data_IF_881130144598
#
_entry.id   IF_881130144598
#
_cell.length_a   1.000
_cell.length_b   1.000
_cell.length_c   1.000
_cell.angle_alpha   90.00
_cell.angle_beta   90.00
_cell.angle_gamma   90.00
#
_symmetry.space_group_name_H-M   'P 1'
#
loop_
_entity.id
_entity.type
_entity.pdbx_description
1 polymer ?
#
# COMPACT_ATOMS: atom_id res chain seq x y z
N UNK A 1 -25.09 23.08 11.60
CA UNK A 1 -24.69 22.59 12.19
C UNK A 1 -23.26 22.19 12.22
N UNK A 2 -23.29 20.96 11.90
CA UNK A 2 -22.89 19.86 11.84
C UNK A 2 -20.87 20.49 10.88
N UNK A 3 -21.12 21.22 9.96
CA UNK A 3 -19.83 21.88 9.77
C UNK A 3 -19.43 23.08 10.32
N UNK A 4 -20.35 23.70 10.88
CA UNK A 4 -20.15 24.84 11.63
C UNK A 4 -19.17 24.08 13.33
N UNK A 5 -19.19 22.81 13.40
CA UNK A 5 -18.56 22.30 14.39
C UNK A 5 -17.21 22.60 14.00
N UNK A 6 -17.01 22.00 13.00
CA UNK A 6 -15.77 21.35 12.30
C UNK A 6 -14.76 23.07 11.69
N UNK A 7 -15.78 23.77 11.59
CA UNK A 7 -15.40 25.46 11.39
C UNK A 7 -14.65 25.70 12.11
N UNK A 8 -15.19 25.44 13.43
CA UNK A 8 -14.84 26.35 15.33
C UNK A 8 -13.57 25.18 15.77
N UNK A 9 -13.23 24.40 15.41
CA UNK A 9 -12.13 23.47 15.52
C UNK A 9 -12.84 22.29 16.71
N UNK A 10 -13.86 21.97 16.43
CA UNK A 10 -14.64 20.27 16.97
C UNK A 10 -15.91 21.22 18.24
N UNK A 11 -15.57 22.65 18.37
CA UNK A 11 -16.91 23.00 19.08
C UNK A 11 -18.31 23.19 18.80
N UNK A 12 -19.19 22.78 18.91
CA UNK A 12 -20.46 23.46 18.85
C UNK A 12 -20.71 24.55 19.89
N UNK A 13 -20.98 25.89 18.91
CA UNK A 13 -21.60 27.05 19.81
C UNK A 13 -22.43 27.65 19.43
N UNK A 14 -23.39 28.16 20.51
CA UNK A 14 -25.18 28.43 20.57
C UNK A 14 -25.28 28.82 22.00
N UNK A 15 -26.71 28.21 22.09
CA UNK A 15 -27.28 29.13 23.01
C UNK A 15 -27.86 27.91 23.87
N UNK A 16 -28.45 27.51 25.10
CA UNK A 16 -29.02 26.32 25.38
C UNK A 16 -30.39 26.79 25.77
N UNK A 17 -31.21 26.10 25.26
CA UNK A 17 -32.62 25.54 24.98
C UNK A 17 -33.72 24.70 25.68
N UNK A 18 -33.52 24.98 26.89
CA UNK A 18 -33.81 23.50 27.78
C UNK A 18 -32.05 22.29 27.65
N UNK A 19 -32.28 21.47 27.50
CA UNK A 19 -31.18 20.54 27.60
C UNK A 19 -30.42 20.62 26.22
N UNK A 20 -30.72 21.19 25.00
CA UNK A 20 -30.22 20.87 23.80
C UNK A 20 -29.65 22.59 23.44
N UNK A 21 -28.32 22.29 23.08
CA UNK A 21 -27.39 23.48 22.62
C UNK A 21 -27.83 23.82 21.34
N UNK A 22 -28.52 24.88 21.07
CA UNK A 22 -28.95 25.55 19.45
C UNK A 22 -28.34 26.63 18.81
N UNK A 23 -28.17 26.32 17.39
CA UNK A 23 -27.92 28.16 17.25
C UNK A 23 -28.82 29.36 17.57
N UNK A 24 -28.22 30.21 17.69
CA UNK A 24 -28.91 31.41 17.78
C UNK A 24 -29.62 32.21 16.61
N UNK A 25 -30.21 32.41 16.39
CA UNK A 25 -31.04 33.22 15.10
C UNK A 25 -31.33 34.85 15.65
N UNK A 26 -31.61 35.17 17.26
CA UNK A 26 -32.04 36.65 17.79
C UNK A 26 -30.66 36.28 18.95
N UNK A 27 -29.77 37.32 18.55
CA UNK A 27 -28.66 37.69 20.16
C UNK A 27 -28.83 38.23 20.56
N UNK A 28 -29.65 39.65 20.53
CA UNK A 28 -30.48 40.67 21.34
C UNK A 28 -31.67 40.95 21.08
N UNK A 29 -32.60 41.50 22.20
CA UNK A 29 -33.66 42.19 21.97
C UNK A 29 -33.46 43.30 23.66
N UNK A 30 -33.68 44.15 23.02
CA UNK A 30 -33.75 45.50 23.74
C UNK A 30 -34.79 46.37 23.82
N UNK A 31 -35.33 46.69 24.64
CA UNK A 31 -36.30 48.20 24.26
C UNK A 31 -35.72 49.42 23.35
N UNK A 32 -36.19 50.42 23.61
CA UNK A 32 -36.03 51.37 23.08
C UNK A 32 -35.35 52.49 23.97
N UNK A 33 -35.50 52.13 25.64
CA UNK A 33 -34.84 53.09 26.71
C UNK A 33 -33.69 51.93 27.14
N UNK A 34 -33.16 50.69 26.13
CA UNK A 34 -32.16 50.02 26.34
C UNK A 34 -31.81 48.98 27.43
N UNK A 35 -33.39 48.78 28.17
CA UNK A 35 -33.45 47.70 28.68
C UNK A 35 -33.76 46.18 27.98
N UNK A 36 -32.45 45.45 27.94
CA UNK A 36 -32.45 44.16 27.91
C UNK A 36 -32.98 43.12 28.16
N UNK A 37 -34.09 42.61 27.19
CA UNK A 37 -34.93 41.73 27.01
C UNK A 37 -34.37 40.08 26.61
N UNK A 38 -33.66 40.07 26.25
CA UNK A 38 -32.85 39.24 25.94
C UNK A 38 -31.01 39.32 25.38
N UNK A 39 -30.18 38.59 26.04
CA UNK A 39 -29.05 38.58 25.65
C UNK A 39 -28.27 37.07 25.44
N UNK A 40 -28.11 36.86 24.46
CA UNK A 40 -27.18 36.03 23.77
C UNK A 40 -25.91 36.12 23.39
N UNK A 41 -25.63 36.86 23.11
CA UNK A 41 -24.40 37.88 22.34
C UNK A 41 -23.41 36.56 22.92
N UNK A 42 -23.29 36.20 24.25
CA UNK A 42 -21.85 35.05 25.12
C UNK A 42 -22.83 34.06 24.35
N UNK A 43 -22.11 33.18 22.86
CA UNK A 43 -22.65 31.45 22.88
C UNK A 43 -21.76 30.69 23.85
N UNK A 44 -22.51 29.97 24.47
CA UNK A 44 -22.46 28.93 25.02
C UNK A 44 -21.15 27.59 24.02
N UNK A 45 -20.41 27.33 24.77
CA UNK A 45 -19.43 26.09 23.56
C UNK A 45 -19.35 24.80 24.31
N UNK A 46 -19.54 23.94 23.44
CA UNK A 46 -19.81 22.29 23.70
C UNK A 46 -19.10 21.40 22.59
N UNK A 47 -17.63 21.12 23.60
CA UNK A 47 -16.90 20.47 22.82
C UNK A 47 -17.58 19.04 22.44
N UNK A 48 -17.62 18.96 20.75
CA UNK A 48 -18.44 17.63 19.89
C UNK A 48 -17.02 16.33 19.27
N UNK A 49 -16.20 17.04 19.06
CA UNK A 49 -15.35 16.40 18.50
C UNK A 49 -14.11 16.94 18.89
N UNK A 50 -12.48 16.65 19.10
CA UNK A 50 -11.50 16.60 19.05
C UNK A 50 -11.18 17.86 18.38
N UNK A 51 -10.35 19.03 18.82
CA UNK A 51 -9.86 19.17 17.49
C UNK A 51 -8.75 18.86 16.34
N UNK A 52 -8.35 18.05 16.81
CA UNK A 52 -7.62 16.75 15.79
C UNK A 52 -8.35 16.27 14.88
N UNK A 53 -9.52 16.04 14.96
CA UNK A 53 -10.53 15.09 14.02
C UNK A 53 -11.16 16.48 13.36
N UNK A 54 -11.22 17.41 14.01
CA UNK A 54 -11.71 18.49 12.75
C UNK A 54 -10.92 18.90 12.36
N UNK A 55 -9.73 19.21 12.44
CA UNK A 55 -8.40 19.80 11.48
C UNK A 55 -8.53 18.78 10.28
N UNK A 56 -7.88 17.17 10.49
CA UNK A 56 -8.26 16.73 9.61
C UNK A 56 -9.55 16.84 8.47
N UNK A 57 -10.55 16.82 9.18
CA UNK A 57 -11.48 17.23 8.33
C UNK A 57 -11.79 18.41 7.00
N UNK A 58 -10.87 19.54 8.15
CA UNK A 58 -10.62 20.64 7.55
C UNK A 58 -9.66 20.94 6.36
N UNK A 59 -8.89 20.02 6.73
CA UNK A 59 -7.96 19.38 5.43
C UNK A 59 -8.61 18.90 4.12
N UNK A 60 -8.78 17.66 4.24
CA UNK A 60 -9.24 17.24 3.32
C UNK A 60 -10.52 17.63 2.93
N UNK A 61 -10.89 18.90 3.54
CA UNK A 61 -12.34 19.52 2.62
C UNK A 61 -11.52 20.81 2.01
N UNK A 62 -10.71 21.25 2.84
CA UNK A 62 -9.99 22.64 1.92
C UNK A 62 -9.08 22.01 0.44
N UNK A 63 -8.22 20.70 0.84
CA UNK A 63 -7.51 20.04 -0.38
C UNK A 63 -8.09 20.70 -1.91
N UNK A 64 -8.09 21.11 -2.67
CA UNK A 64 -7.99 21.69 -4.19
C UNK A 64 -7.66 20.91 -4.83
N UNK A 65 -6.58 19.69 -4.36
CA UNK A 65 -6.26 18.91 -5.27
C UNK A 65 -6.50 17.92 -5.42
N UNK A 66 -7.10 17.33 -4.27
CA UNK A 66 -7.90 15.94 -4.56
C UNK A 66 -9.31 16.13 -5.03
N UNK A 67 -9.75 17.64 -5.08
CA UNK A 67 -10.94 17.84 -5.80
C UNK A 67 -10.94 17.60 -8.00
N UNK A 68 -9.16 17.92 -7.47
CA UNK A 68 -8.86 18.08 -9.96
C UNK A 68 -9.63 16.59 -10.24
N UNK A 69 -9.43 15.62 -9.90
CA UNK A 69 -10.40 14.46 -10.74
C UNK A 69 -11.57 14.84 -11.11
N UNK A 70 -12.39 15.14 -10.00
CA UNK A 70 -13.75 15.16 -9.97
C UNK A 70 -14.63 16.41 -10.66
N UNK A 71 -13.89 17.93 -10.24
CA UNK A 71 -13.94 19.21 -10.59
C UNK A 71 -13.40 19.60 -11.41
N UNK A 72 -12.02 18.97 -12.27
CA UNK A 72 -11.29 19.98 -12.68
C UNK A 72 -10.44 20.71 -12.08
N UNK A 73 -9.16 21.64 -12.17
CA UNK A 73 -8.12 22.21 -11.38
C UNK A 73 -8.75 23.78 -11.25
N UNK A 74 -9.64 24.20 -12.11
CA UNK A 74 -9.98 25.64 -11.69
C UNK A 74 -11.89 25.72 -11.17
N UNK A 75 -12.44 24.92 -10.57
CA UNK A 75 -13.26 24.42 -9.95
C UNK A 75 -13.93 25.63 -9.44
N UNK A 76 -14.80 25.52 -9.05
CA UNK A 76 -16.36 26.63 -8.51
C UNK A 76 -16.20 26.38 -7.19
N UNK A 77 -15.59 25.37 -6.22
CA UNK A 77 -15.13 25.82 -5.18
C UNK A 77 -14.03 26.42 -4.70
N UNK A 78 -13.38 26.89 -5.72
CA UNK A 78 -12.04 27.24 -5.42
C UNK A 78 -12.39 29.21 -4.99
N UNK A 79 -12.24 29.42 -3.95
CA UNK A 79 -12.81 31.08 -3.91
C UNK A 79 -11.60 32.10 -3.86
N UNK A 80 -10.36 31.37 -3.73
CA UNK A 80 -9.10 32.17 -4.04
C UNK A 80 -8.84 32.80 -2.30
N UNK A 81 -9.10 31.75 -0.93
CA UNK A 81 -8.91 31.67 -0.34
C UNK A 81 -9.15 30.50 0.99
N UNK A 82 -8.03 30.06 2.14
CA UNK A 82 -8.66 28.63 2.58
C UNK A 82 -10.20 28.54 2.82
N UNK A 83 -10.70 27.80 2.34
CA UNK A 83 -11.97 27.48 2.26
C UNK A 83 -12.52 25.91 1.94
N UNK A 84 -12.88 25.22 3.34
CA UNK A 84 -13.35 23.76 3.30
C UNK A 84 -14.65 23.98 2.60
N UNK A 85 -14.80 23.22 1.64
CA UNK A 85 -16.03 22.58 0.76
C UNK A 85 -16.12 21.31 0.65
N UNK A 86 -17.55 20.76 0.32
CA UNK A 86 -18.18 19.91 -0.36
C UNK A 86 -19.22 20.50 -1.35
N UNK A 87 -19.66 19.59 -2.55
CA UNK A 87 -20.79 19.53 -3.21
C UNK A 87 -21.42 18.11 -2.99
N UNK A 88 -22.73 18.42 -2.52
CA UNK A 88 -23.54 16.94 -2.76
C UNK A 88 -25.25 16.81 -3.96
N UNK A 89 -25.06 15.89 -4.46
CA UNK A 89 -26.44 15.86 -5.15
C UNK A 89 -26.96 14.26 -4.82
N UNK A 90 -28.59 14.09 -5.39
CA UNK A 90 -29.36 13.07 -5.55
C UNK A 90 -28.83 12.33 -7.01
N UNK A 91 -29.30 10.99 -7.06
CA UNK A 91 -28.78 9.96 -7.99
C UNK A 91 -29.59 10.33 -9.23
N UNK A 92 -30.85 11.19 -9.43
CA UNK A 92 -31.26 11.89 -10.18
C UNK A 92 -30.94 13.25 -10.74
N UNK A 93 -30.22 13.81 -10.13
CA UNK A 93 -29.74 15.38 -9.98
C UNK A 93 -30.97 16.50 -9.81
N UNK A 94 -31.82 15.92 -9.41
CA UNK A 94 -33.09 16.71 -8.92
C UNK A 94 -32.85 17.33 -8.01
N UNK A 95 -31.77 17.26 -6.99
CA UNK A 95 -31.55 18.09 -6.48
C UNK A 95 -30.19 18.15 -5.72
N UNK A 96 -29.28 19.21 -5.43
CA UNK A 96 -27.80 19.61 -5.52
C UNK A 96 -27.82 20.44 -3.86
N UNK A 97 -26.87 20.13 -3.04
CA UNK A 97 -26.32 20.72 -2.05
C UNK A 97 -24.86 21.29 -2.14
N UNK A 98 -24.52 22.36 -1.80
CA UNK A 98 -22.97 22.95 -1.43
C UNK A 98 -23.36 23.82 -0.12
N UNK A 99 -22.11 23.08 0.42
CA UNK A 99 -21.74 23.68 1.81
C UNK A 99 -20.33 23.75 1.93
N UNK A 100 -19.83 24.88 2.47
CA UNK A 100 -18.60 24.99 3.01
C UNK A 100 -18.51 26.08 3.89
N UNK A 101 -17.26 26.25 4.15
CA UNK A 101 -16.62 27.56 5.55
C UNK A 101 -15.40 27.95 5.65
N UNK A 102 -15.19 28.51 6.23
CA UNK A 102 -13.63 29.50 6.41
C UNK A 102 -14.40 28.78 8.27
N UNK A 103 -13.10 29.52 9.14
CA UNK A 103 -13.31 29.38 10.64
C UNK A 103 -14.68 30.36 11.33
N UNK A 104 -14.66 31.56 10.38
CA UNK A 104 -15.82 32.61 11.02
C UNK A 104 -17.30 32.27 10.34
N UNK A 105 -17.27 31.66 9.06
CA UNK A 105 -18.58 31.69 8.50
C UNK A 105 -18.59 30.23 7.81
N UNK A 106 -20.11 29.66 8.01
CA UNK A 106 -20.31 28.71 6.95
C UNK A 106 -21.55 29.49 6.03
N UNK A 107 -21.33 28.54 4.76
CA UNK A 107 -22.55 28.77 3.72
C UNK A 107 -22.95 27.55 3.40
N UNK A 108 -24.43 27.48 3.01
CA UNK A 108 -25.08 26.39 2.58
C UNK A 108 -25.99 26.61 1.70
N UNK A 109 -25.96 26.44 0.51
CA UNK A 109 -26.75 26.68 -0.35
C UNK A 109 -27.64 25.27 -0.76
N UNK A 110 -29.03 25.11 -0.99
CA UNK A 110 -29.95 23.60 -1.38
C UNK A 110 -30.95 24.48 -2.50
N UNK A 111 -30.71 23.33 -3.84
CA UNK A 111 -31.50 23.70 -4.65
C UNK A 111 -32.59 22.65 -4.93
N UNK A 112 -33.60 22.43 -5.69
CA UNK A 112 -34.34 21.03 -6.16
C UNK A 112 -35.00 21.88 -7.38
N UNK A 113 -35.25 20.86 -8.11
CA UNK A 113 -35.88 21.10 -9.12
C UNK A 113 -37.03 19.93 -9.67
N UNK A 114 -38.03 20.43 -10.71
CA UNK A 114 -38.36 19.30 -11.49
C UNK A 114 -38.12 18.53 -12.04
N UNK A 115 -36.92 18.88 -12.71
CA UNK A 115 -36.23 18.46 -13.77
C UNK A 115 -34.47 18.33 -13.11
N UNK A 116 -34.10 17.66 -13.81
CA UNK A 116 -32.96 17.64 -13.60
C UNK A 116 -32.00 18.73 -13.86
N UNK A 117 -31.02 19.16 -13.03
CA UNK A 117 -29.75 20.35 -13.15
C UNK A 117 -28.54 19.99 -13.11
N UNK A 118 -27.27 20.78 -13.65
CA UNK A 118 -26.22 20.75 -13.26
C UNK A 118 -26.06 21.16 -11.80
N UNK A 119 -25.10 20.33 -11.13
CA UNK A 119 -25.11 20.86 -9.35
C UNK A 119 -24.44 21.97 -9.32
N UNK A 120 -23.03 22.23 -10.33
CA UNK A 120 -22.33 23.68 -10.38
C UNK A 120 -22.84 25.10 -9.85
N UNK A 121 -24.60 24.60 -10.37
CA UNK A 121 -25.39 25.83 -10.19
C UNK A 121 -25.56 25.79 -8.52
N UNK A 122 -25.67 25.14 -8.32
CA UNK A 122 -26.26 25.38 -6.55
C UNK A 122 -24.62 25.76 -5.98
N UNK A 123 -23.44 25.33 -6.37
CA UNK A 123 -21.85 25.80 -6.05
C UNK A 123 -21.56 27.29 -6.76
N UNK A 124 -22.23 27.61 -7.69
CA UNK A 124 -21.80 28.91 -7.97
C UNK A 124 -21.96 29.91 -7.14
N UNK A 125 -24.18 29.71 -7.05
CA UNK A 125 -24.61 30.44 -5.56
C UNK A 125 -23.66 30.42 -4.31
N UNK A 126 -23.26 29.35 -4.00
CA UNK A 126 -22.31 29.30 -2.72
C UNK A 126 -21.09 30.48 -3.27
N UNK A 127 -20.79 29.78 -4.28
CA UNK A 127 -19.31 30.87 -4.51
C UNK A 127 -19.29 32.16 -4.48
N UNK A 128 -20.44 32.55 -4.84
CA UNK A 128 -21.07 34.29 -4.62
C UNK A 128 -21.17 34.05 -3.05
N UNK A 129 -21.71 33.72 -2.24
CA UNK A 129 -22.16 33.66 -1.19
C UNK A 129 -21.51 34.01 0.14
N UNK A 130 -20.30 32.83 -0.30
CA UNK A 130 -19.09 32.30 1.32
C UNK A 130 -17.99 33.75 0.73
N UNK A 131 -17.95 34.29 -0.67
CA UNK A 131 -17.00 35.18 -0.93
C UNK A 131 -17.67 36.62 -0.63
N UNK A 132 -19.13 36.79 -0.47
CA UNK A 132 -19.93 38.10 -0.03
C UNK A 132 -19.61 37.81 1.91
N UNK A 133 -19.85 36.93 1.89
CA UNK A 133 -19.62 36.68 4.06
C UNK A 133 -18.40 37.46 4.06
N UNK A 134 -17.45 36.38 3.37
CA UNK A 134 -16.01 36.91 3.86
C UNK A 134 -15.35 38.40 3.26
N UNK A 135 -16.11 39.06 2.46
CA UNK A 135 -15.22 40.24 1.98
C UNK A 135 -14.71 41.27 3.18
N UNK A 136 -14.87 41.26 3.94
CA UNK A 136 -14.68 42.23 5.11
C UNK A 136 -13.61 41.22 5.98
N UNK A 137 -13.65 39.92 5.86
CA UNK A 137 -12.85 39.48 6.89
C UNK A 137 -11.52 39.16 6.07
N UNK A 138 -10.38 39.03 7.41
CA UNK A 138 -8.96 38.46 6.91
C UNK A 138 -9.19 37.09 6.34
N UNK A 139 -8.34 36.56 5.26
CA UNK A 139 -8.08 35.11 5.08
C UNK A 139 -7.34 34.58 5.77
N UNK A 140 -8.16 33.54 6.46
CA UNK A 140 -7.68 32.62 7.84
C UNK A 140 -7.85 31.73 7.28
N UNK A 141 -6.96 30.53 7.46
CA UNK A 141 -7.49 28.92 7.73
C UNK A 141 -7.41 28.72 9.03
N UNK A 142 -6.98 27.42 9.09
CA UNK A 142 -7.03 26.14 10.36
C UNK A 142 -5.59 26.19 10.83
N UNK A 143 -5.24 26.60 12.15
CA UNK A 143 -3.96 26.31 12.46
C UNK A 143 -3.75 24.63 13.14
N UNK A 144 -2.97 23.97 12.93
CA UNK A 144 -2.75 22.60 13.15
C UNK A 144 -2.51 22.54 14.64
N UNK A 145 -3.94 21.54 15.39
CA UNK A 145 -3.81 21.39 16.71
C UNK A 145 -2.47 20.38 17.27
N UNK A 146 -2.51 20.80 18.40
CA UNK A 146 -1.23 19.09 19.13
C UNK A 146 -1.93 18.30 18.87
N UNK A 147 -0.83 17.11 18.55
CA UNK A 147 -1.46 16.03 18.03
C UNK A 147 -1.61 15.21 17.30
N UNK A 148 -0.96 16.62 16.12
CA UNK A 148 -1.19 16.16 14.56
C UNK A 148 -0.20 16.18 14.09
N UNK A 149 0.73 14.77 13.42
CA UNK A 149 2.42 14.59 12.46
C UNK A 149 1.99 15.28 11.08
N UNK A 150 3.03 15.57 11.06
CA UNK A 150 3.06 15.85 9.33
C UNK A 150 4.15 15.23 8.74
N UNK A 151 4.37 14.69 7.71
CA UNK A 151 5.20 13.54 7.39
C UNK A 151 5.03 13.15 5.96
N UNK A 152 6.01 12.82 5.38
CA UNK A 152 5.93 12.34 3.79
C UNK A 152 5.50 11.34 3.55
N UNK A 153 4.49 10.71 2.63
CA UNK A 153 3.86 9.43 2.12
C UNK A 153 3.98 9.33 0.95
N UNK A 154 3.98 7.72 0.48
CA UNK A 154 4.02 7.30 -0.97
C UNK A 154 2.64 7.85 -1.72
N UNK A 155 2.42 8.42 -2.29
CA UNK A 155 0.76 8.30 -3.26
C UNK A 155 0.74 7.67 -4.22
N UNK A 156 -0.74 6.74 -4.37
CA UNK A 156 -1.59 6.96 -3.66
C UNK A 156 -1.38 6.00 -2.23
N UNK A 157 -0.58 5.09 -2.47
CA UNK A 157 -0.81 4.46 -1.12
C UNK A 157 -0.79 5.07 0.30
N UNK A 158 -0.42 6.22 0.98
CA UNK A 158 -0.53 6.44 1.87
C UNK A 158 0.91 6.00 3.09
N UNK A 159 1.67 5.17 2.43
CA UNK A 159 2.82 4.65 3.17
C UNK A 159 4.16 5.08 3.25
N UNK A 160 5.13 4.82 4.28
CA UNK A 160 6.35 5.01 4.00
C UNK A 160 6.90 5.34 2.76
N UNK A 161 7.53 6.13 2.15
CA UNK A 161 8.14 6.48 0.65
C UNK A 161 9.28 5.27 0.41
N UNK A 162 9.71 4.37 -0.31
CA UNK A 162 10.52 3.98 -1.05
C UNK A 162 11.53 4.85 -2.06
N UNK A 163 12.42 4.24 -2.45
CA UNK A 163 13.26 4.80 -3.78
C UNK A 163 12.13 4.49 -4.81
N UNK A 164 11.23 3.34 -4.93
CA UNK A 164 10.66 2.90 -6.31
C UNK A 164 9.15 3.69 -6.16
N UNK A 165 9.26 4.82 -5.04
CA UNK A 165 7.94 5.51 -5.01
C UNK A 165 7.75 6.98 -6.11
N UNK A 166 6.89 6.99 -7.22
CA UNK A 166 7.28 8.12 -8.29
C UNK A 166 6.57 9.32 -7.53
N UNK A 167 5.52 9.43 -6.59
CA UNK A 167 5.15 10.48 -6.44
C UNK A 167 5.17 10.70 -4.88
N UNK A 168 6.10 11.52 -3.83
CA UNK A 168 5.75 11.56 -2.36
C UNK A 168 4.88 12.98 -2.37
N UNK A 169 4.17 12.89 -1.62
CA UNK A 169 3.34 14.44 -0.53
C UNK A 169 3.44 14.21 0.55
N UNK A 170 3.47 15.17 1.15
CA UNK A 170 3.02 15.37 2.45
C UNK A 170 1.60 15.56 2.80
N UNK A 171 1.56 14.42 4.62
CA UNK A 171 -0.16 14.07 4.14
C UNK A 171 0.12 14.28 6.07
N UNK A 172 -1.13 14.16 6.77
CA UNK A 172 -1.01 14.59 8.01
C UNK A 172 -1.79 13.38 8.43
N UNK A 173 -1.55 13.34 9.59
CA UNK A 173 -1.92 11.88 10.59
C UNK A 173 -2.70 12.63 12.00
N UNK A 174 -3.26 11.69 12.93
CA UNK A 174 -3.28 11.69 14.49
C UNK A 174 -2.11 11.42 15.05
N UNK A 175 -0.67 11.80 15.75
CA UNK A 175 -0.12 10.99 16.50
C UNK A 175 -0.24 9.51 16.87
N UNK A 176 0.05 8.39 16.38
CA UNK A 176 0.02 7.38 16.68
C UNK A 176 -1.12 6.73 15.34
N UNK A 177 -1.38 7.58 14.65
CA UNK A 177 -1.59 6.54 13.53
C UNK A 177 -1.02 7.02 12.14
N UNK A 178 0.44 7.10 12.44
CA UNK A 178 1.26 7.39 10.82
C UNK A 178 1.84 6.13 10.87
N UNK A 179 1.75 6.32 9.21
CA UNK A 179 1.87 4.75 8.64
C UNK A 179 3.20 4.32 9.05
N UNK A 180 3.41 2.83 9.66
CA UNK A 180 4.72 2.31 9.53
C UNK A 180 5.31 1.23 8.61
N UNK A 181 4.59 1.31 7.87
CA UNK A 181 5.31 0.12 6.50
C UNK A 181 5.53 1.39 5.48
N UNK A 182 6.50 0.60 4.71
CA UNK A 182 7.28 1.17 3.94
C UNK A 182 5.88 1.08 2.16
N UNK A 183 6.04 1.36 1.21
CA UNK A 183 4.86 1.42 0.15
C UNK A 183 5.59 -0.03 -0.37
N UNK A 184 4.64 -0.59 -0.71
CA UNK A 184 4.51 -1.96 -1.57
C UNK A 184 3.67 -1.97 -3.19
N UNK A 185 3.37 -0.48 -3.09
CA UNK A 185 2.54 -0.53 -4.10
C UNK A 185 3.38 -0.08 -5.63
N UNK A 186 4.63 0.48 -5.35
CA UNK A 186 5.36 0.13 -6.82
C UNK A 186 6.39 -0.42 -6.63
N UNK A 187 7.04 -0.95 -7.18
CA UNK A 187 8.40 -1.84 -7.46
C UNK A 187 9.16 -1.64 -9.44
N UNK A 188 10.58 -1.41 -8.78
CA UNK A 188 11.40 -1.17 -10.04
C UNK A 188 11.82 -2.54 -10.91
N UNK A 189 11.81 -2.70 -12.33
CA UNK A 189 12.21 -3.55 -12.83
C UNK A 189 13.13 -3.70 -13.71
N UNK A 190 14.19 -4.56 -13.59
CA UNK A 190 15.18 -4.06 -15.03
C UNK A 190 14.52 -5.23 -16.20
N UNK A 191 14.24 -4.00 -17.34
CA UNK A 191 13.59 -4.74 -18.30
C UNK A 191 14.28 -4.66 -19.67
N UNK A 192 14.66 -4.89 -20.60
CA UNK A 192 15.14 -5.01 -22.46
C UNK A 192 14.00 -4.10 -22.54
N UNK A 193 14.63 -2.79 -22.93
CA UNK A 193 13.94 -1.71 -23.42
C UNK A 193 13.46 -2.23 -24.75
N UNK A 194 13.59 -3.14 -25.55
CA UNK A 194 13.65 -3.11 -26.99
C UNK A 194 12.55 -4.04 -26.99
N UNK A 195 12.00 -5.45 -26.03
CA UNK A 195 11.64 -6.51 -26.25
C UNK A 195 10.54 -6.02 -25.19
N UNK A 196 10.65 -4.97 -23.71
CA UNK A 196 9.47 -5.00 -22.83
C UNK A 196 9.84 -6.38 -22.14
N UNK A 197 10.58 -7.08 -22.05
CA UNK A 197 10.37 -8.17 -21.46
C UNK A 197 11.31 -8.01 -20.05
N UNK A 198 11.33 -8.63 -19.00
CA UNK A 198 12.25 -8.90 -17.80
C UNK A 198 13.96 -8.88 -18.17
N UNK A 199 15.07 -8.54 -18.26
CA UNK A 199 16.63 -8.31 -18.52
C UNK A 199 17.02 -9.72 -17.90
N UNK A 200 17.74 -9.98 -18.36
CA UNK A 200 18.52 -11.04 -17.64
C UNK A 200 20.08 -10.90 -17.58
N UNK A 201 20.76 -11.96 -17.04
CA UNK A 201 22.14 -11.64 -16.73
C UNK A 201 22.94 -11.84 -18.31
N UNK A 202 22.05 -12.63 -19.62
CA UNK A 202 22.21 -12.56 -20.54
C UNK A 202 22.41 -11.71 -22.09
N UNK A 203 21.11 -10.36 -21.26
CA UNK A 203 20.65 -9.10 -22.20
C UNK A 203 21.78 -7.98 -22.30
N UNK A 204 22.32 -7.37 -23.12
CA UNK A 204 22.75 -6.76 -23.03
C UNK A 204 23.15 -5.39 -22.28
N UNK A 205 23.94 -5.46 -21.76
CA UNK A 205 23.80 -3.83 -20.84
C UNK A 205 23.40 -2.70 -21.21
N UNK A 206 23.76 -2.73 -22.51
CA UNK A 206 22.66 -1.12 -23.05
C UNK A 206 21.45 -1.28 -23.63
N UNK A 207 21.33 -2.53 -23.23
CA UNK A 207 19.35 -2.41 -24.02
C UNK A 207 18.70 -2.83 -22.27
N UNK A 208 19.37 -2.93 -21.13
CA UNK A 208 18.73 -2.83 -19.80
C UNK A 208 18.23 -1.39 -19.39
N UNK A 209 16.76 -1.40 -18.95
CA UNK A 209 16.27 -0.19 -18.29
C UNK A 209 15.41 -0.55 -17.30
N UNK A 210 15.81 0.22 -16.25
CA UNK A 210 14.83 0.24 -14.80
C UNK A 210 13.89 0.62 -15.01
N UNK A 211 12.33 0.27 -14.84
CA UNK A 211 11.27 0.64 -15.14
C UNK A 211 10.59 0.38 -14.18
N UNK A 212 9.68 1.36 -12.81
CA UNK A 212 8.65 1.15 -12.22
C UNK A 212 7.64 0.90 -12.76
N UNK A 213 7.12 -0.04 -12.07
CA UNK A 213 5.53 -0.65 -12.48
C UNK A 213 4.79 -0.35 -11.27
N UNK A 214 3.33 -0.68 -11.20
CA UNK A 214 2.48 -0.87 -10.05
C UNK A 214 2.33 -2.13 -9.85
N UNK A 215 2.41 -2.84 -8.73
CA UNK A 215 1.93 -4.13 -8.10
C UNK A 215 0.64 -4.11 -7.43
N UNK A 216 -0.35 -5.15 -8.46
CA UNK A 216 -1.51 -5.11 -8.35
C UNK A 216 -1.91 -6.28 -7.51
N UNK A 217 -2.55 -6.46 -6.32
CA UNK A 217 -3.00 -7.90 -5.87
C UNK A 217 -3.90 -8.38 -6.70
N UNK A 218 -4.08 -9.58 -6.71
CA UNK A 218 -4.84 -10.54 -7.38
C UNK A 218 -6.26 -10.05 -7.27
N UNK A 219 -6.65 -9.75 -6.55
CA UNK A 219 -8.10 -9.27 -6.43
C UNK A 219 -8.37 -7.91 -7.04
N UNK A 220 -7.25 -6.75 -7.50
CA UNK A 220 -7.71 -5.79 -8.13
C UNK A 220 -7.12 -6.00 -9.87
N UNK A 221 -6.70 -7.50 -10.13
CA UNK A 221 -6.10 -7.62 -11.55
C UNK A 221 -7.20 -7.56 -12.36
N UNK A 222 -8.50 -7.78 -12.68
CA UNK A 222 -9.73 -7.40 -13.49
C UNK A 222 -9.96 -5.22 -13.52
N UNK A 223 -9.52 -5.33 -12.65
CA UNK A 223 -9.97 -3.82 -12.67
C UNK A 223 -8.66 -2.71 -13.75
N UNK A 224 -7.83 -3.74 -12.97
CA UNK A 224 -6.20 -2.96 -13.61
C UNK A 224 -6.53 -3.35 -14.98
N UNK A 225 -6.56 -4.38 -15.31
CA UNK A 225 -6.93 -4.94 -16.95
C UNK A 225 -7.66 -3.98 -17.74
N UNK A 226 -9.07 -3.64 -17.25
CA UNK A 226 -10.42 -2.75 -17.60
C UNK A 226 -9.68 -1.77 -17.49
N UNK A 227 -9.08 -1.05 -16.75
CA UNK A 227 -8.38 0.48 -16.30
C UNK A 227 -7.03 0.28 -17.88
N UNK A 228 -6.77 -0.11 -17.78
CA UNK A 228 -5.82 -0.80 -19.27
C UNK A 228 -3.92 -0.10 -18.20
N UNK A 229 -4.26 -0.26 -16.96
CA UNK A 229 -3.26 -0.03 -15.87
C UNK A 229 -1.63 -1.20 -16.53
N UNK A 230 -0.28 -0.15 -17.20
CA UNK A 230 0.45 -0.77 -17.37
C UNK A 230 1.29 -1.98 -16.35
N UNK A 231 1.12 -2.81 -16.47
CA UNK A 231 1.78 -4.22 -15.26
C UNK A 231 3.38 -4.47 -15.71
N UNK A 232 3.70 -4.99 -15.10
CA UNK A 232 5.17 -5.41 -15.05
C UNK A 232 4.99 -6.55 -15.71
N UNK A 233 5.91 -6.65 -16.92
CA UNK A 233 6.42 -8.06 -17.12
C UNK A 233 6.11 -9.17 -16.75
N UNK A 234 6.15 -10.61 -16.76
CA UNK A 234 6.18 -12.15 -16.20
C UNK A 234 7.23 -12.87 -17.15
N UNK A 235 7.73 -12.42 -18.07
CA UNK A 235 8.30 -12.75 -19.13
C UNK A 235 9.52 -12.38 -19.20
N UNK A 236 10.69 -13.46 -19.39
CA UNK A 236 12.44 -12.86 -19.22
C UNK A 236 12.61 -12.67 -20.73
N UNK A 237 13.58 -11.82 -20.86
CA UNK A 237 14.06 -11.79 -22.62
C UNK A 237 14.38 -13.02 -23.35
N UNK A 238 14.51 -13.25 -24.35
CA UNK A 238 14.71 -13.86 -25.20
C UNK A 238 16.57 -14.72 -24.87
N UNK A 239 16.27 -15.70 -23.85
CA UNK A 239 17.85 -15.90 -23.40
C UNK A 239 18.42 -16.85 -24.43
N UNK A 240 19.73 -16.08 -24.87
CA UNK A 240 20.80 -16.84 -25.70
C UNK A 240 21.81 -17.19 -24.41
N UNK A 241 20.78 -18.27 -23.88
CA UNK A 241 22.04 -18.92 -22.65
C UNK A 241 22.99 -19.40 -23.27
N UNK A 242 24.19 -19.60 -22.84
CA UNK A 242 25.29 -20.17 -22.90
C UNK A 242 25.16 -21.82 -23.06
N UNK A 243 25.45 -22.86 -24.15
CA UNK A 243 24.94 -23.87 -23.84
C UNK A 243 25.90 -24.47 -22.59
N UNK A 244 25.30 -25.33 -22.06
CA UNK A 244 26.08 -25.88 -20.87
C UNK A 244 26.83 -26.76 -21.35
N UNK A 245 28.31 -26.01 -20.76
CA UNK A 245 29.50 -26.80 -20.55
C UNK A 245 29.75 -27.75 -19.94
N UNK A 246 30.60 -28.61 -20.53
CA UNK A 246 30.44 -30.47 -19.83
C UNK A 246 31.77 -30.20 -18.48
N UNK A 247 32.20 -29.34 -18.39
CA UNK A 247 33.38 -29.28 -17.37
C UNK A 247 33.15 -28.12 -16.39
N UNK A 248 32.10 -27.36 -16.53
CA UNK A 248 31.89 -25.91 -15.68
C UNK A 248 30.28 -25.49 -15.86
N UNK A 249 29.48 -26.03 -14.87
CA UNK A 249 28.39 -25.57 -14.89
C UNK A 249 27.33 -25.95 -13.65
N UNK A 250 26.44 -25.10 -13.45
CA UNK A 250 25.60 -24.93 -12.11
C UNK A 250 24.77 -26.60 -12.09
N UNK A 251 23.86 -27.00 -10.82
CA UNK A 251 23.15 -27.54 -10.86
C UNK A 251 21.68 -27.26 -9.94
N UNK A 252 22.46 -26.59 -8.90
CA UNK A 252 21.74 -25.28 -8.03
C UNK A 252 22.71 -24.58 -7.62
N UNK A 253 21.99 -22.92 -7.41
CA UNK A 253 20.45 -22.96 -7.81
C UNK A 253 19.80 -22.40 -9.26
N UNK A 254 18.77 -22.73 -9.41
CA UNK A 254 18.41 -22.99 -11.16
C UNK A 254 18.35 -21.56 -11.68
N UNK A 255 18.56 -21.59 -12.64
CA UNK A 255 18.58 -20.23 -13.35
C UNK A 255 16.82 -19.00 -13.13
N UNK A 256 16.90 -18.00 -12.63
CA UNK A 256 16.00 -16.80 -11.71
C UNK A 256 15.30 -17.83 -10.46
N UNK A 257 16.48 -18.65 -9.98
CA UNK A 257 16.06 -19.05 -8.31
C UNK A 257 14.85 -17.76 -7.70
N UNK A 258 14.85 -17.81 -6.47
CA UNK A 258 14.48 -17.12 -5.27
C UNK A 258 14.77 -17.94 -4.16
N UNK A 259 16.16 -16.98 -3.55
CA UNK A 259 17.07 -17.51 -2.49
C UNK A 259 16.70 -17.47 -1.39
N UNK A 260 16.43 -17.54 -0.08
CA UNK A 260 17.47 -16.96 1.01
C UNK A 260 18.44 -17.49 1.92
N UNK A 261 18.46 -16.73 2.96
CA UNK A 261 19.52 -16.84 4.04
C UNK A 261 21.12 -18.23 3.13
N UNK A 262 21.43 -19.06 3.87
CA UNK A 262 22.28 -19.74 3.53
C UNK A 262 22.40 -20.69 2.27
N UNK A 263 22.64 -20.26 1.11
CA UNK A 263 23.04 -20.75 -0.29
C UNK A 263 23.79 -21.73 -0.29
N UNK A 264 23.42 -22.80 -0.99
CA UNK A 264 24.24 -23.88 -1.33
C UNK A 264 24.45 -24.46 -3.05
N UNK A 265 25.29 -23.60 -3.02
CA UNK A 265 25.71 -23.78 -4.92
C UNK A 265 26.20 -24.68 -5.30
N UNK A 266 25.74 -25.67 -5.89
CA UNK A 266 26.21 -27.08 -6.40
C UNK A 266 26.40 -26.91 -8.37
N UNK A 267 27.30 -27.28 -8.46
CA UNK A 267 27.19 -27.84 -9.88
C UNK A 267 28.72 -29.17 -10.04
N UNK A 268 29.27 -28.69 -11.45
CA UNK A 268 30.48 -29.18 -11.66
C UNK A 268 31.20 -28.36 -12.17
N UNK A 269 32.45 -28.67 -11.35
CA UNK A 269 34.02 -27.85 -12.13
C UNK A 269 35.02 -29.30 -11.71
N UNK A 270 34.99 -29.58 -13.35
CA UNK A 270 36.04 -30.35 -13.68
C UNK A 270 36.80 -30.56 -15.03
N UNK A 271 36.95 -31.55 -15.21
CA UNK A 271 38.05 -31.38 -16.52
C UNK A 271 39.32 -32.27 -16.59
N UNK A 272 39.46 -32.58 -17.71
CA UNK A 272 41.01 -33.40 -18.00
C UNK A 272 42.02 -32.49 -17.57
N UNK A 273 42.70 -31.65 -17.67
CA UNK A 273 43.48 -30.72 -17.54
C UNK A 273 43.04 -29.30 -16.49
N UNK A 274 42.14 -29.51 -15.75
CA UNK A 274 41.65 -29.00 -14.31
C UNK A 274 42.69 -28.14 -13.36
N UNK A 275 43.04 -27.02 -13.25
CA UNK A 275 43.70 -26.60 -12.27
C UNK A 275 43.21 -26.68 -11.04
N UNK A 276 42.01 -25.59 -10.83
CA UNK A 276 41.17 -24.94 -9.72
C UNK A 276 39.74 -24.49 -10.45
N UNK A 277 38.95 -24.12 -9.52
CA UNK A 277 37.78 -23.50 -10.18
C UNK A 277 37.45 -22.22 -8.38
N UNK A 278 37.08 -21.30 -8.86
CA UNK A 278 36.27 -20.56 -8.17
C UNK A 278 34.92 -19.71 -8.50
N UNK A 279 34.28 -19.83 -6.94
CA UNK A 279 32.84 -18.97 -7.25
C UNK A 279 32.83 -17.63 -6.95
N UNK A 280 32.21 -16.75 -7.84
CA UNK A 280 31.87 -15.38 -7.23
C UNK A 280 30.87 -14.77 -7.58
N UNK A 281 30.74 -13.90 -7.20
CA UNK A 281 29.24 -13.52 -6.92
C UNK A 281 29.36 -11.89 -7.40
N UNK A 282 28.00 -10.77 -8.05
CA UNK A 282 28.45 -9.80 -7.95
C UNK A 282 27.04 -9.12 -8.10
N UNK A 283 26.37 -8.10 -7.79
CA UNK A 283 25.20 -7.78 -7.95
C UNK A 283 24.83 -6.90 -8.91
N UNK A 284 23.16 -7.22 -9.71
CA UNK A 284 22.73 -7.26 -10.31
C UNK A 284 22.92 -7.37 -11.51
N UNK A 285 22.71 -6.97 -12.68
CA UNK A 285 22.41 -8.26 -14.19
C UNK A 285 23.67 -8.09 -14.57
N UNK A 286 24.69 -7.24 -14.32
CA UNK A 286 25.71 -6.83 -15.17
C UNK A 286 26.86 -5.85 -14.10
N UNK A 287 27.14 -7.09 -13.06
CA UNK A 287 28.14 -6.44 -12.51
C UNK A 287 29.25 -5.99 -12.43
N UNK A 288 29.77 -5.05 -12.08
CA UNK A 288 30.71 -4.10 -11.92
C UNK A 288 32.05 -4.57 -11.61
N UNK A 289 31.85 -5.62 -10.37
CA UNK A 289 32.60 -5.87 -9.61
C UNK A 289 32.10 -7.23 -8.91
N UNK A 290 33.11 -7.89 -8.48
CA UNK A 290 32.57 -9.55 -8.33
C UNK A 290 33.33 -9.85 -6.84
N UNK A 291 32.32 -10.57 -6.15
CA UNK A 291 32.88 -11.15 -4.64
C UNK A 291 33.62 -12.53 -5.10
N UNK A 292 34.91 -12.66 -4.61
CA UNK A 292 34.53 -14.25 -4.54
C UNK A 292 34.07 -15.08 -3.35
N UNK A 293 33.85 -15.87 -3.55
CA UNK A 293 33.09 -16.94 -2.32
C UNK A 293 34.00 -18.22 -2.23
N UNK A 294 35.02 -18.26 -1.13
CA UNK A 294 36.14 -18.92 -0.41
C UNK A 294 36.83 -18.81 -0.84
N UNK A 295 37.87 -19.90 -1.20
CA UNK A 295 38.91 -19.84 -1.58
C UNK A 295 39.10 -20.37 -2.87
N UNK A 296 40.02 -20.48 -3.52
CA UNK A 296 40.22 -21.43 -4.76
C UNK A 296 40.33 -22.56 -4.61
N UNK A 297 39.42 -23.64 -5.16
CA UNK A 297 39.53 -24.75 -4.73
C UNK A 297 40.00 -25.69 -6.03
N UNK A 298 40.83 -26.87 -5.50
CA UNK A 298 42.30 -27.46 -6.34
C UNK A 298 42.01 -28.73 -6.25
N UNK A 299 40.58 -29.06 -6.16
CA UNK A 299 39.86 -30.17 -6.22
C UNK A 299 38.83 -30.56 -7.27
N UNK A 300 38.78 -31.20 -8.23
CA UNK A 300 37.89 -30.97 -9.43
C UNK A 300 36.34 -31.76 -8.14
N UNK A 301 35.35 -30.79 -8.63
CA UNK A 301 34.22 -31.60 -8.35
C UNK A 301 32.87 -31.76 -9.40
N UNK A 302 32.71 -32.53 -8.87
CA UNK A 302 31.03 -33.36 -10.32
C UNK A 302 29.75 -33.82 -9.69
N UNK A 303 28.94 -32.99 -9.96
CA UNK A 303 27.27 -32.32 -9.46
C UNK A 303 27.30 -32.57 -7.84
N UNK A 304 28.57 -31.81 -7.44
CA UNK A 304 28.40 -31.67 -5.98
C UNK A 304 28.37 -30.23 -5.24
N UNK A 305 28.66 -30.02 -4.43
CA UNK A 305 28.99 -29.15 -3.37
C UNK A 305 30.06 -27.57 -4.01
N UNK A 306 29.90 -26.50 -4.42
CA UNK A 306 31.26 -25.77 -5.02
C UNK A 306 31.30 -24.59 -4.00
N UNK A 307 29.87 -24.09 -3.51
CA UNK A 307 30.18 -22.77 -2.53
C UNK A 307 29.24 -23.66 -1.54
N UNK A 308 29.56 -22.68 -0.29
CA UNK A 308 28.10 -21.96 0.79
C UNK A 308 28.19 -20.46 1.05
N UNK A 309 27.31 -20.10 0.33
CA UNK A 309 26.81 -18.47 0.74
C UNK A 309 26.39 -18.10 1.22
N UNK A 310 26.73 -17.56 2.56
CA UNK A 310 25.54 -16.00 3.71
C UNK A 310 25.04 -15.75 2.55
N UNK A 311 23.72 -15.37 2.62
CA UNK A 311 23.14 -13.97 1.57
C UNK A 311 21.90 -13.36 2.89
N UNK A 312 21.83 -14.22 3.82
CA UNK A 312 21.08 -13.74 4.94
C UNK A 312 20.73 -11.86 5.14
N UNK A 313 21.87 -11.06 4.82
CA UNK A 313 22.21 -9.98 4.43
C UNK A 313 21.71 -8.91 3.79
N UNK A 314 21.61 -9.84 2.50
CA UNK A 314 21.91 -9.27 1.15
C UNK A 314 20.05 -9.28 0.68
N UNK A 315 20.08 -8.64 -0.51
CA UNK A 315 18.35 -8.25 -1.04
C UNK A 315 18.66 -8.41 -2.52
N UNK A 316 18.02 -8.37 -3.45
CA UNK A 316 17.48 -7.81 -4.99
C UNK A 316 18.21 -9.01 -5.76
N UNK A 317 18.56 -8.69 -7.17
CA UNK A 317 19.07 -9.36 -8.12
C UNK A 317 20.76 -9.93 -7.62
N UNK A 318 21.30 -10.88 -8.40
CA UNK A 318 22.52 -11.14 -7.96
C UNK A 318 23.30 -12.14 -9.34
N UNK A 319 23.90 -11.67 -9.78
CA UNK A 319 24.55 -12.85 -10.99
C UNK A 319 25.45 -13.49 -10.41
N UNK A 320 25.68 -15.23 -10.46
CA UNK A 320 26.53 -16.13 -9.81
C UNK A 320 27.77 -16.92 -10.83
N UNK A 321 28.57 -16.62 -10.68
CA UNK A 321 30.18 -17.19 -11.76
C UNK A 321 30.78 -18.09 -11.61
N UNK A 322 30.84 -19.17 -12.12
CA UNK A 322 31.99 -20.52 -12.15
C UNK A 322 32.64 -20.31 -12.81
N UNK A 323 34.56 -20.20 -12.46
CA UNK A 323 35.10 -19.79 -13.56
C UNK A 323 35.95 -21.30 -13.09
N UNK A 324 36.24 -21.94 -14.18
CA UNK A 324 36.97 -23.21 -13.69
C UNK A 324 38.47 -22.79 -14.68
N UNK A 325 39.09 -23.02 -14.18
CA UNK A 325 40.76 -22.42 -14.53
C UNK A 325 41.78 -24.58 -15.43
N UNK A 326 41.99 -24.36 -16.43
CA UNK A 326 42.95 -25.54 -16.83
C UNK A 326 44.17 -24.69 -16.90
N UNK A 327 45.32 -26.35 -16.85
CA UNK A 327 46.79 -26.09 -16.62
C UNK A 327 47.42 -25.37 -18.09
N UNK A 328 46.38 -25.42 -19.07
CA UNK A 328 46.84 -24.72 -20.45
C UNK A 328 46.48 -23.11 -20.02
N UNK A 329 45.99 -22.79 -19.01
CA UNK A 329 45.10 -21.57 -19.41
C UNK A 329 44.00 -20.89 -20.36
N UNK A 330 43.39 -22.11 -20.34
CA UNK A 330 41.89 -22.23 -20.87
C UNK A 330 40.87 -21.88 -19.58
N UNK A 331 39.67 -20.55 -19.63
CA UNK A 331 39.11 -20.55 -18.53
C UNK A 331 37.74 -20.62 -19.24
N UNK A 332 37.14 -21.77 -18.27
CA UNK A 332 35.63 -21.82 -18.53
C UNK A 332 34.87 -21.23 -18.01
N UNK A 333 33.75 -20.68 -18.39
CA UNK A 333 32.41 -19.64 -17.17
C UNK A 333 31.42 -19.93 -17.27
N UNK A 334 30.73 -20.66 -16.28
CA UNK A 334 29.28 -20.94 -16.34
C UNK A 334 28.62 -19.72 -15.55
N UNK A 335 27.66 -19.19 -16.11
CA UNK A 335 26.92 -17.83 -15.33
C UNK A 335 24.90 -18.47 -15.13
N UNK A 336 24.68 -17.77 -13.82
CA UNK A 336 23.64 -18.09 -13.37
C UNK A 336 22.78 -16.37 -12.84
N UNK A 337 21.62 -16.71 -12.23
CA UNK A 337 20.75 -15.42 -11.85
C UNK A 337 20.08 -16.03 -10.60
N UNK A 338 20.22 -15.03 -9.96
CA UNK A 338 19.07 -15.38 -8.90
C UNK A 338 18.30 -14.23 -8.26
N UNK A 339 17.66 -14.11 -7.37
CA UNK A 339 16.71 -13.60 -6.46
C UNK A 339 17.08 -13.07 -5.08
N UNK A 340 17.75 -12.62 -4.29
CA UNK A 340 17.72 -13.17 -2.88
C UNK A 340 16.83 -12.10 -2.07
N UNK A 341 16.23 -12.99 -2.03
CA UNK A 341 15.07 -12.52 -0.86
C UNK A 341 14.70 -12.98 0.71
N UNK A 342 15.45 -12.19 1.55
CA UNK A 342 15.23 -12.56 2.82
C UNK A 342 13.69 -11.50 4.07
N UNK A 343 13.09 -11.24 3.30
CA UNK A 343 11.76 -11.23 3.56
C UNK A 343 10.83 -12.00 4.00
N UNK A 344 10.25 -11.60 4.93
CA UNK A 344 9.15 -12.60 5.47
C UNK A 344 7.52 -12.53 4.86
N UNK A 345 6.70 -13.03 4.70
CA UNK A 345 5.87 -12.68 4.12
C UNK A 345 4.79 -12.45 5.19
N UNK A 346 3.74 -11.22 4.77
CA UNK A 346 2.85 -10.89 5.41
C UNK A 346 1.79 -12.02 5.59
N UNK A 347 1.23 -11.84 6.87
CA UNK A 347 0.13 -12.66 6.87
C UNK A 347 -1.37 -12.17 8.26
N UNK A 348 -2.54 -12.49 7.74
CA UNK A 348 -3.52 -11.65 8.61
C UNK A 348 -4.83 -12.43 8.28
N UNK A 349 -5.44 -12.98 9.53
CA UNK A 349 -6.18 -13.77 9.63
C UNK A 349 -7.66 -12.66 9.96
N UNK A 350 -8.26 -13.19 8.68
CA UNK A 350 -9.68 -12.36 8.29
C UNK A 350 -10.82 -12.98 9.05
N UNK A 351 -11.10 -13.91 8.97
CA UNK A 351 -12.34 -14.92 9.88
C UNK A 351 -11.97 -16.60 9.73
N UNK A 352 -12.19 -17.02 10.90
CA UNK A 352 -12.57 -16.97 12.35
C UNK A 352 -11.55 -15.53 13.34
N UNK A 353 -12.31 -14.39 13.59
CA UNK A 353 -11.36 -13.63 14.95
C UNK A 353 -10.80 -14.39 15.87
N UNK A 354 -10.01 -13.92 17.03
CA UNK A 354 -9.17 -14.65 17.47
C UNK A 354 -10.43 -14.24 18.93
N UNK A 355 -10.83 -15.43 19.51
CA UNK A 355 -11.83 -15.52 20.65
C UNK A 355 -13.21 -15.42 20.09
N UNK A 356 -13.88 -15.74 18.78
CA UNK A 356 -14.61 -15.26 18.25
C UNK A 356 -15.94 -16.80 18.31
N UNK A 357 -17.41 -16.56 18.59
CA UNK A 357 -18.25 -17.45 18.63
C UNK A 357 -19.01 -17.65 17.41
N UNK A 358 -18.99 -18.62 17.23
CA UNK A 358 -19.75 -19.24 15.77
C UNK A 358 -20.82 -20.01 16.11
N UNK A 359 -22.19 -19.34 15.79
CA UNK A 359 -23.67 -20.19 15.84
C UNK A 359 -23.48 -21.38 15.13
N UNK A 360 -23.26 -22.80 15.11
CA UNK A 360 -23.55 -23.92 15.03
C UNK A 360 -24.83 -24.37 14.01
N UNK A 361 -26.20 -23.21 14.53
CA UNK A 361 -27.19 -23.84 14.07
C UNK A 361 -27.40 -22.67 12.67
N UNK A 362 -26.86 -21.55 12.88
CA UNK A 362 -26.47 -20.71 11.52
C UNK A 362 -25.68 -21.00 10.54
N UNK A 363 -24.78 -21.42 10.83
CA UNK A 363 -23.85 -21.66 9.82
C UNK A 363 -23.07 -23.17 10.13
N UNK A 364 -23.10 -24.02 8.98
CA UNK A 364 -23.16 -25.61 8.97
C UNK A 364 -21.64 -25.74 8.23
N UNK A 365 -20.55 -24.22 7.56
CA UNK A 365 -19.90 -23.94 7.23
C UNK A 365 -19.36 -22.50 7.01
N UNK A 366 -18.20 -22.52 7.51
CA UNK A 366 -18.11 -21.20 7.53
C UNK A 366 -16.31 -21.12 6.62
N UNK A 367 -16.01 -19.94 5.44
CA UNK A 367 -15.05 -19.98 4.83
C UNK A 367 -14.13 -19.03 6.04
N UNK A 368 -12.61 -19.98 6.33
CA UNK A 368 -11.28 -19.96 6.59
C UNK A 368 -10.94 -18.46 5.63
N UNK A 369 -11.20 -17.44 5.99
CA UNK A 369 -9.91 -16.34 5.42
C UNK A 369 -9.09 -15.60 5.37
N UNK A 370 -8.06 -15.55 5.12
CA UNK A 370 -6.91 -15.11 5.39
C UNK A 370 -6.52 -14.16 4.52
N UNK A 371 -5.34 -13.10 3.99
CA UNK A 371 -4.83 -12.16 3.47
C UNK A 371 -3.36 -12.23 3.81
N UNK A 372 -2.42 -12.14 2.67
CA UNK A 372 -1.05 -13.45 2.69
C UNK A 372 -0.26 -12.30 1.75
N UNK A 373 0.53 -11.24 2.12
CA UNK A 373 1.64 -10.81 0.65
C UNK A 373 3.22 -10.87 0.71
N UNK A 374 3.68 -10.65 -0.62
CA UNK A 374 4.92 -10.46 -0.07
C UNK A 374 5.59 -9.83 -1.50
N UNK A 375 6.49 -9.64 -1.52
CA UNK A 375 7.35 -8.74 -1.88
C UNK A 375 7.98 -9.23 -3.19
N UNK A 376 8.16 -10.30 -3.44
CA UNK A 376 8.18 -11.36 -4.48
C UNK A 376 7.32 -12.25 -5.27
N UNK A 377 5.93 -12.43 -3.86
CA UNK A 377 4.92 -13.04 -3.91
C UNK A 377 5.11 -14.28 -3.57
N UNK A 378 3.69 -14.55 -2.93
CA UNK A 378 3.01 -16.10 -1.81
C UNK A 378 3.54 -17.28 -3.00
N UNK A 379 4.35 -18.40 -2.52
CA UNK A 379 4.31 -19.81 -3.13
C UNK A 379 3.17 -20.71 -2.70
N UNK A 380 2.31 -20.47 -1.47
CA UNK A 380 1.73 -20.98 -0.77
C UNK A 380 1.27 -20.55 0.70
N UNK A 381 -0.07 -20.95 0.87
CA UNK A 381 -0.75 -20.57 1.89
C UNK A 381 -1.37 -22.13 2.75
N UNK A 382 -0.62 -22.76 3.69
CA UNK A 382 -1.21 -23.87 4.14
C UNK A 382 -1.90 -23.66 5.47
N UNK A 383 -3.31 -24.41 5.54
CA UNK A 383 -4.34 -24.29 6.51
C UNK A 383 -4.21 -25.36 7.38
N UNK A 384 -4.51 -25.39 8.54
CA UNK A 384 -4.53 -26.09 9.77
C UNK A 384 -5.17 -26.07 10.95
N UNK A 385 -6.47 -27.08 11.22
CA UNK A 385 -7.32 -27.08 12.13
C UNK A 385 -6.82 -28.21 13.15
N UNK A 386 -7.09 -27.58 14.12
CA UNK A 386 -6.92 -28.49 15.38
C UNK A 386 -5.31 -29.55 15.06
N UNK A 387 -4.50 -29.00 14.73
CA UNK A 387 -3.30 -29.54 14.71
C UNK A 387 -3.13 -30.79 13.28
N UNK A 388 -4.60 -30.28 12.60
CA UNK A 388 -4.33 -31.14 11.29
C UNK A 388 -4.46 -30.63 10.05
N UNK A 389 -2.87 -31.15 9.34
CA UNK A 389 -3.53 -30.04 7.83
C UNK A 389 -4.72 -30.25 7.04
N UNK A 390 -5.70 -28.97 6.66
CA UNK A 390 -6.52 -29.29 5.97
C UNK A 390 -6.67 -28.82 4.70
N UNK A 391 -5.79 -27.75 4.65
CA UNK A 391 -5.82 -27.86 2.40
C UNK A 391 -4.43 -26.35 2.36
N UNK A 392 -3.77 -26.58 1.34
CA UNK A 392 -2.72 -25.81 0.56
C UNK A 392 -3.56 -25.32 -0.68
N UNK A 393 -3.29 -23.45 -0.24
CA UNK A 393 -3.72 -22.77 -1.58
C UNK A 393 -2.45 -22.10 -2.28
N UNK A 394 -2.36 -21.88 -3.78
CA UNK A 394 -1.13 -21.13 -4.02
C UNK A 394 -1.85 -20.02 -4.86
N UNK A 395 -2.87 -19.46 -4.90
CA UNK A 395 -3.47 -18.50 -5.74
C UNK A 395 -4.55 -17.88 -4.32
N UNK A 396 -4.44 -16.51 -4.61
CA UNK A 396 -5.07 -16.04 -4.13
C UNK A 396 -6.46 -15.88 -4.81
N UNK A 397 -7.74 -15.85 -4.14
CA UNK A 397 -8.26 -15.32 -2.10
C UNK A 397 -7.63 -16.42 -1.70
N UNK A 398 -7.24 -16.69 -0.78
CA UNK A 398 -6.16 -17.45 0.37
C UNK A 398 -8.08 -17.64 1.15
N UNK A 399 -8.92 -18.76 0.85
CA UNK A 399 -9.98 -18.90 1.72
C UNK A 399 -10.28 -20.23 1.27
N UNK A 400 -10.71 -20.81 2.87
CA UNK A 400 -11.13 -22.40 2.58
C UNK A 400 -12.33 -22.74 3.38
N UNK A 401 -12.80 -23.59 2.52
CA UNK A 401 -14.08 -23.71 3.16
C UNK A 401 -14.28 -25.03 4.20
N UNK A 402 -14.42 -24.56 5.72
CA UNK A 402 -14.64 -25.36 6.31
C UNK A 402 -16.01 -26.32 6.62
N UNK A 403 -16.57 -27.45 6.71
CA UNK A 403 -17.64 -27.93 7.83
C UNK A 403 -17.74 -27.80 8.97
N UNK A 404 -18.47 -27.38 9.74
CA UNK A 404 -18.37 -26.59 11.33
C UNK A 404 -18.48 -27.71 12.30
N UNK A 405 -18.14 -27.86 13.19
CA UNK A 405 -17.91 -29.07 14.39
C UNK A 405 -18.23 -28.12 15.69
N UNK A 406 -19.14 -28.73 16.61
CA UNK A 406 -19.24 -28.08 17.77
C UNK A 406 -18.11 -28.37 18.49
N UNK A 407 -17.40 -27.14 19.11
CA UNK A 407 -16.88 -27.35 20.37
C UNK A 407 -15.78 -25.86 20.64
N UNK A 408 -14.59 -26.24 21.09
CA UNK A 408 -13.34 -25.33 20.56
C UNK A 408 -12.15 -25.47 19.61
N UNK A 409 -11.94 -24.94 18.78
CA UNK A 409 -10.79 -25.03 17.78
C UNK A 409 -10.01 -23.95 18.10
N UNK A 410 -8.56 -24.48 17.14
CA UNK A 410 -6.99 -24.09 16.82
C UNK A 410 -7.01 -23.56 15.45
N UNK A 411 -7.09 -22.46 14.93
CA UNK A 411 -6.80 -22.56 13.64
C UNK A 411 -5.04 -21.62 13.66
N UNK A 412 -4.23 -22.54 12.74
CA UNK A 412 -2.75 -22.40 12.25
C UNK A 412 -2.85 -22.09 11.00
N UNK A 413 -2.61 -20.70 10.23
CA UNK A 413 -1.55 -20.46 9.17
C UNK A 413 -0.81 -20.32 9.11
N UNK A 414 -0.17 -21.10 7.70
CA UNK A 414 1.47 -20.97 7.40
C UNK A 414 1.34 -20.17 6.09
N UNK A 415 1.92 -19.28 5.93
CA UNK A 415 2.29 -18.33 4.46
C UNK A 415 3.95 -18.75 4.52
N UNK A 416 3.68 -18.99 3.21
CA UNK A 416 5.27 -19.23 2.34
C UNK A 416 5.58 -18.70 0.91
N UNK A 417 6.91 -18.34 1.36
CA UNK A 417 7.10 -17.19 -0.33
C UNK A 417 7.69 -18.03 -1.45
N UNK A 418 8.41 -17.30 -2.31
CA UNK A 418 8.51 -18.67 -3.23
C UNK A 418 10.85 -18.65 -3.21
N UNK A 419 11.34 -17.76 -1.94
CA UNK A 419 12.61 -17.72 -1.52
C UNK A 419 12.46 -19.04 -0.31
N UNK A 420 11.45 -19.18 0.55
CA UNK A 420 11.40 -20.30 1.13
C UNK A 420 11.30 -19.75 2.36
N UNK A 421 10.89 -18.52 2.92
CA UNK A 421 10.86 -18.04 3.87
C UNK A 421 9.35 -17.59 4.49
N UNK A 422 8.98 -18.38 5.93
CA UNK A 422 7.55 -18.75 6.16
C UNK A 422 7.63 -18.11 7.70
N UNK A 423 5.95 -17.20 7.40
CA UNK A 423 5.16 -16.79 8.89
C UNK A 423 4.21 -17.34 8.98
N UNK A 424 3.81 -17.40 10.65
CA UNK A 424 2.34 -18.30 10.53
C UNK A 424 1.82 -17.28 11.69
N UNK A 425 0.23 -17.57 11.35
CA UNK A 425 -0.62 -17.16 12.39
C UNK A 425 -1.12 -17.79 12.71
N UNK A 426 -1.82 -17.64 14.25
CA UNK A 426 -2.53 -18.60 14.86
C UNK A 426 -3.51 -18.69 16.09
N UNK A 427 -5.09 -18.87 15.92
CA UNK A 427 -6.29 -18.08 16.57
C UNK A 427 -6.92 -19.59 17.22
N UNK A 428 -7.75 -19.06 18.17
CA UNK A 428 -8.40 -20.25 18.89
C UNK A 428 -10.31 -19.27 18.21
N UNK A 429 -10.90 -20.15 18.77
CA UNK A 429 -12.57 -19.62 18.44
C UNK A 429 -13.26 -21.09 19.03
N UNK A 430 -14.21 -20.78 19.15
CA UNK A 430 -15.29 -21.21 19.96
C UNK A 430 -16.77 -21.64 18.93
N UNK A 431 -17.22 -22.58 18.14
CA UNK A 431 -18.38 -23.01 17.84
C UNK A 431 -19.46 -23.43 19.36
N UNK A 432 -20.56 -22.85 19.17
CA UNK A 432 -21.61 -22.70 20.03
C UNK A 432 -22.94 -23.23 19.54
N UNK A 433 -23.77 -23.66 19.82
CA UNK A 433 -25.40 -23.79 19.71
C UNK A 433 -26.47 -22.57 20.13
#
# INVERSE_FOLDING_TARGET
QAYGVFAADGVMNGQMLGENLQAATVLAISDVEGEIWLDWQNAEAQPVVTPQLAYLMNDILSDGSARWQSLGTNNVLDVGFPTAAKIGRVEDDFSAWTVGYTPERVALVWMAANESFDPEVAAGMWHALIKKANETLPPTGWDAPIGITKMDVCDPSGLLPTADCPNIVSDIFLNGSEPSQYDNLYRSFSVNRETGYLATVFTSPALIEEKTYIVIPAEAQAWADAAGVELAPTDYDAILAPPRLADAHFTAPELFADVSGNLAIRGTASGSDFEYYRVQVGQGLNPQSWLQIGEDVYTPVENDLLALWDTSTLSGLYAIQLLVVHTDQRVEIATTQISIDNEYPSIEMIYPLQGEKVDYLRNKQIEIQVNADDNLGVESVAFYLDYQQIGILTEAPYAWTWAVTEGEHFIQVVARDRAGNEVEEAIEFVVER
#
